data_IF_902921809269
#
_entry.id   IF_902921809269
#
_cell.length_a   1.000
_cell.length_b   1.000
_cell.length_c   1.000
_cell.angle_alpha   90.00
_cell.angle_beta   90.00
_cell.angle_gamma   90.00
#
_symmetry.space_group_name_H-M   'P 1'
#
loop_
_entity.id
_entity.type
_entity.pdbx_description
1 polymer ?
#
# COMPACT_ATOMS: atom_id res chain seq x y z
N UNK A 1 14.95 -15.68 23.87
CA UNK A 1 13.40 -14.91 23.91
C UNK A 1 13.87 -15.52 22.15
N UNK A 2 12.11 -16.19 21.26
CA UNK A 2 12.18 -16.55 20.03
C UNK A 2 10.65 -15.82 19.51
N UNK A 3 10.44 -15.38 18.38
CA UNK A 3 9.31 -15.18 17.89
C UNK A 3 8.60 -15.95 17.31
N UNK A 4 7.77 -16.84 17.50
CA UNK A 4 7.03 -17.53 16.32
C UNK A 4 5.79 -17.27 16.12
N UNK A 5 5.96 -17.00 14.55
CA UNK A 5 5.28 -16.64 13.33
C UNK A 5 4.16 -18.02 13.16
N UNK A 6 3.14 -17.84 12.60
CA UNK A 6 2.24 -18.59 12.05
C UNK A 6 2.28 -18.66 10.84
N UNK A 7 2.21 -19.33 9.83
CA UNK A 7 2.34 -19.58 8.39
C UNK A 7 0.89 -20.54 7.85
N UNK A 8 0.07 -19.58 7.04
CA UNK A 8 -0.94 -20.31 6.31
C UNK A 8 -1.24 -20.02 4.72
N UNK A 9 -1.53 -20.82 4.56
CA UNK A 9 -1.43 -20.58 2.80
C UNK A 9 -3.02 -20.23 2.59
N UNK A 10 -2.87 -19.47 1.32
CA UNK A 10 -4.36 -18.41 1.54
C UNK A 10 -3.88 -17.85 0.38
N UNK A 11 -4.83 -17.99 -0.90
CA UNK A 11 -5.58 -17.42 -2.25
C UNK A 11 -6.20 -16.16 -1.78
N UNK A 12 -5.72 -15.17 -1.69
CA UNK A 12 -6.02 -13.79 -1.51
C UNK A 12 -6.77 -13.67 -3.18
N UNK A 13 -7.94 -12.36 -2.67
CA UNK A 13 -8.65 -11.48 -3.91
C UNK A 13 -7.63 -10.98 -4.41
N UNK A 14 -8.01 -10.32 -5.85
CA UNK A 14 -7.12 -9.30 -6.66
C UNK A 14 -7.71 -7.70 -6.07
N UNK A 15 -6.95 -7.01 -5.76
CA UNK A 15 -7.51 -5.29 -5.70
C UNK A 15 -7.96 -4.91 -6.45
N UNK A 16 -8.69 -4.24 -6.83
CA UNK A 16 -9.54 -2.69 -7.59
C UNK A 16 -8.97 -1.84 -7.37
N UNK A 17 -8.94 -1.26 -6.03
CA UNK A 17 -8.50 0.22 -5.86
C UNK A 17 -7.90 -0.02 -4.16
N UNK A 18 -6.74 1.24 -4.38
CA UNK A 18 -6.11 0.97 -2.68
C UNK A 18 -6.21 2.85 -2.14
N UNK A 19 -6.49 2.98 -1.02
CA UNK A 19 -6.15 4.18 -0.53
C UNK A 19 -5.52 4.07 0.70
N UNK A 20 -4.09 4.88 0.43
CA UNK A 20 -2.92 4.98 0.95
C UNK A 20 -3.02 6.68 1.84
N UNK A 21 -2.38 6.61 2.61
CA UNK A 21 -2.56 7.42 3.55
C UNK A 21 -0.75 8.09 3.82
N UNK A 22 0.08 9.14 3.17
CA UNK A 22 1.35 9.27 3.38
C UNK A 22 1.52 9.93 5.00
N UNK A 23 2.46 9.35 5.39
CA UNK A 23 3.05 9.91 7.06
C UNK A 23 3.34 11.47 6.45
N UNK A 24 3.93 12.05 5.50
CA UNK A 24 4.85 13.40 5.59
C UNK A 24 3.80 14.00 4.11
N UNK A 25 4.24 15.44 4.18
CA UNK A 25 3.98 15.89 3.11
C UNK A 25 4.81 15.77 2.20
N UNK A 26 6.20 15.96 2.50
CA UNK A 26 7.10 15.50 1.35
C UNK A 26 7.23 14.67 0.22
N UNK A 27 6.17 13.74 0.34
CA UNK A 27 5.55 12.82 -1.06
C UNK A 27 4.63 13.80 -1.72
N UNK A 28 3.75 14.55 -1.26
CA UNK A 28 3.26 15.30 -2.27
C UNK A 28 3.98 16.71 -3.10
N UNK A 29 5.35 17.20 -2.14
CA UNK A 29 6.03 17.81 -3.07
C UNK A 29 7.19 17.07 -4.30
N UNK A 30 6.98 16.21 -4.18
CA UNK A 30 7.62 14.95 -5.47
C UNK A 30 6.81 15.24 -7.08
N UNK A 31 7.44 15.55 -7.94
CA UNK A 31 7.16 15.92 -9.42
C UNK A 31 5.74 14.75 -9.77
N UNK A 32 6.06 13.71 -9.34
CA UNK A 32 4.81 12.98 -9.90
C UNK A 32 4.75 11.26 -8.96
N UNK A 33 4.34 12.08 -8.19
CA UNK A 33 3.77 11.66 -6.92
C UNK A 33 3.13 10.01 -6.86
N UNK A 34 2.41 10.14 -7.88
CA UNK A 34 1.05 9.24 -8.50
C UNK A 34 2.10 7.78 -8.83
N UNK A 35 3.17 8.09 -9.98
CA UNK A 35 3.37 7.48 -10.61
C UNK A 35 5.26 6.78 -10.15
N UNK A 36 5.58 7.59 -9.08
CA UNK A 36 6.82 6.95 -8.15
C UNK A 36 5.86 5.84 -7.70
N UNK A 37 4.86 5.95 -6.83
CA UNK A 37 4.43 5.23 -5.67
C UNK A 37 3.97 3.78 -6.82
N UNK A 38 3.16 4.00 -8.38
CA UNK A 38 2.63 2.59 -8.87
C UNK A 38 3.81 1.70 -9.44
N UNK A 39 4.83 2.51 -9.80
CA UNK A 39 5.96 1.82 -10.26
C UNK A 39 7.17 0.96 -8.72
N UNK A 40 6.82 1.46 -7.14
CA UNK A 40 7.37 1.19 -6.56
C UNK A 40 6.38 -0.40 -6.03
N UNK A 41 4.87 0.08 -6.08
CA UNK A 41 4.15 -1.15 -5.85
C UNK A 41 4.05 -2.21 -6.83
N UNK A 42 4.56 -2.54 -7.60
CA UNK A 42 5.14 -3.57 -8.61
C UNK A 42 5.62 -4.68 -7.74
N UNK A 43 6.51 -4.43 -6.88
CA UNK A 43 7.16 -4.87 -6.53
C UNK A 43 6.64 -5.61 -5.28
N UNK A 44 5.46 -5.40 -4.85
CA UNK A 44 4.70 -6.05 -3.87
C UNK A 44 3.19 -6.92 -3.98
N UNK A 45 3.59 -7.80 -3.47
CA UNK A 45 2.73 -9.03 -3.75
C UNK A 45 1.14 -8.83 -3.18
N UNK A 46 1.28 -8.60 -2.08
CA UNK A 46 -0.26 -7.78 -1.37
C UNK A 46 -0.14 -6.94 -0.16
N UNK A 47 -1.08 -6.16 0.35
CA UNK A 47 -1.20 -5.14 1.08
C UNK A 47 -2.32 -5.99 2.16
N UNK A 48 -2.06 -5.25 3.22
CA UNK A 48 -3.28 -5.47 4.46
C UNK A 48 -3.60 -4.15 4.98
N UNK A 49 -4.74 -3.61 5.28
CA UNK A 49 -5.44 -2.74 6.08
C UNK A 49 -4.92 -2.28 7.51
N UNK A 50 -4.34 -1.49 7.63
CA UNK A 50 -4.02 -1.17 8.69
C UNK A 50 -2.44 -0.81 9.01
N UNK A 51 -1.69 -1.78 8.28
CA UNK A 51 -0.52 -1.94 8.02
C UNK A 51 0.21 -0.88 7.69
N UNK A 52 1.56 -0.76 7.74
CA UNK A 52 2.61 0.63 7.15
C UNK A 52 3.01 0.02 6.33
N UNK A 53 3.60 0.52 5.53
CA UNK A 53 4.34 0.27 3.78
C UNK A 53 5.23 1.16 4.13
N UNK A 54 6.85 0.80 3.69
CA UNK A 54 7.96 1.70 3.45
C UNK A 54 8.65 2.00 1.57
N UNK A 55 8.44 2.80 1.37
CA UNK A 55 8.96 3.17 -0.36
C UNK A 55 10.38 4.03 -0.70
N UNK A 56 11.22 3.61 -0.15
CA UNK A 56 12.15 4.45 -0.69
C UNK A 56 12.94 4.85 -2.10
N UNK A 57 12.62 6.15 -2.02
CA UNK A 57 12.88 6.98 -3.45
C UNK A 57 13.65 8.11 -2.96
N UNK A 58 14.74 8.77 -3.69
CA UNK A 58 15.51 9.79 -3.90
C UNK A 58 16.17 9.84 -2.36
N UNK A 59 17.07 8.51 -2.02
CA UNK A 59 17.44 8.37 -0.80
C UNK A 59 16.56 8.82 0.43
N UNK A 60 15.53 9.04 0.34
CA UNK A 60 14.28 9.29 1.52
C UNK A 60 13.58 7.99 1.22
N UNK A 61 13.43 7.21 2.78
CA UNK A 61 12.18 6.52 3.13
C UNK A 61 10.88 7.17 3.06
N UNK A 62 9.63 7.36 2.83
CA UNK A 62 7.98 7.40 2.72
C UNK A 62 7.69 6.58 2.97
N UNK A 63 6.94 6.53 4.44
CA UNK A 63 6.10 5.62 5.26
C UNK A 63 4.52 6.22 4.64
N UNK A 64 3.45 4.81 4.12
CA UNK A 64 2.43 5.17 3.77
C UNK A 64 1.21 4.28 4.65
N UNK A 65 0.43 4.36 5.33
CA UNK A 65 -0.88 3.45 5.59
C UNK A 65 -1.27 3.09 5.05
N UNK A 66 -1.97 1.87 4.86
CA UNK A 66 -3.13 1.52 4.14
C UNK A 66 -4.69 1.52 5.08
N UNK A 67 -5.04 2.68 4.23
CA UNK A 67 -6.17 2.76 4.99
C UNK A 67 -7.68 1.83 4.57
N UNK A 68 -7.59 1.89 2.91
CA UNK A 68 -8.37 0.96 2.47
C UNK A 68 -8.32 0.10 0.92
N UNK A 69 -8.73 -0.84 1.25
CA UNK A 69 -8.57 -2.20 0.14
C UNK A 69 -9.89 -2.10 -0.48
N UNK A 70 -10.12 -2.26 -1.45
CA UNK A 70 -11.55 -2.67 -2.55
C UNK A 70 -10.80 -4.12 -3.34
N UNK A 71 -11.68 -5.37 -3.36
CA UNK A 71 -11.52 -6.28 -4.26
C UNK A 71 -12.64 -5.89 -5.62
N UNK A 72 -13.01 -6.72 -6.18
CA UNK A 72 -13.49 -6.60 -7.31
C UNK A 72 -14.89 -7.34 -6.98
N UNK A 73 -14.90 -8.49 -5.91
CA UNK A 73 -15.99 -8.61 -4.97
C UNK A 73 -16.56 -8.06 -3.90
N UNK A 74 -15.79 -7.23 -3.13
CA UNK A 74 -15.91 -6.86 -2.13
C UNK A 74 -15.30 -5.56 -1.47
N UNK A 75 -16.11 -4.68 -0.93
CA UNK A 75 -15.59 -3.19 -0.94
C UNK A 75 -14.97 -3.76 0.72
N UNK A 76 -13.47 -2.77 1.20
CA UNK A 76 -13.36 -2.04 2.30
C UNK A 76 -12.50 -3.92 2.83
N UNK A 77 -11.85 -4.91 2.26
CA UNK A 77 -11.05 -6.04 2.52
C UNK A 77 -9.62 -5.68 3.60
N UNK A 78 -10.00 -6.45 4.35
CA UNK A 78 -8.47 -6.59 5.45
C UNK A 78 -7.19 -6.85 4.43
N UNK A 79 -7.13 -7.90 3.34
CA UNK A 79 -6.07 -7.77 2.67
C UNK A 79 -6.49 -8.35 1.47
N UNK A 80 -5.42 -8.09 0.34
CA UNK A 80 -5.47 -8.45 -1.46
C UNK A 80 -4.33 -8.41 -1.56
N UNK A 81 -4.52 -8.99 -2.63
CA UNK A 81 -3.08 -9.20 -3.55
C UNK A 81 -3.05 -8.21 -4.71
N UNK A 82 -1.97 -7.52 -4.68
CA UNK A 82 -2.02 -6.40 -5.77
C UNK A 82 -0.54 -6.86 -7.06
N UNK A 83 -0.21 -8.10 -6.80
CA UNK A 83 0.77 -8.60 -7.70
C UNK A 83 0.21 -8.22 -9.26
N UNK A 84 0.92 -8.13 -10.27
CA UNK A 84 0.55 -8.34 -11.80
C UNK A 84 -1.22 -7.81 -12.19
N UNK A 85 -1.31 -7.12 -11.42
CA UNK A 85 -3.17 -5.97 -11.28
C UNK A 85 -3.20 -4.81 -11.52
N UNK A 86 -4.02 -4.65 -12.26
CA UNK A 86 -4.19 -3.32 -12.69
C UNK A 86 -4.83 -2.23 -11.58
N UNK A 87 -4.27 -2.06 -10.49
CA UNK A 87 -4.73 -1.42 -9.38
C UNK A 87 -5.09 0.13 -8.90
N UNK A 88 -5.90 0.69 -9.03
CA UNK A 88 -6.12 2.02 -8.71
C UNK A 88 -5.73 2.51 -7.55
N UNK A 89 -4.78 3.42 -7.28
CA UNK A 89 -3.91 4.15 -6.17
C UNK A 89 -4.69 5.57 -5.67
N UNK A 90 -5.08 5.96 -4.63
CA UNK A 90 -5.35 7.18 -4.18
C UNK A 90 -4.66 7.20 -2.98
N UNK A 91 -4.72 8.83 -2.73
CA UNK A 91 -4.43 9.00 -1.55
C UNK A 91 -4.95 10.02 -0.67
N UNK A 92 -5.24 10.00 0.55
CA UNK A 92 -5.87 11.07 1.61
C UNK A 92 -4.68 11.77 1.97
N UNK A 93 -5.01 13.08 2.75
CA UNK A 93 -3.76 13.87 3.19
C UNK A 93 -2.89 13.18 4.27
N UNK A 94 -1.56 13.65 4.23
CA UNK A 94 -0.78 13.21 5.23
C UNK A 94 -0.96 13.34 7.02
N UNK A 95 -0.15 11.83 7.32
CA UNK A 95 -0.88 11.64 8.61
C UNK A 95 -0.69 12.64 9.64
N UNK A 96 0.41 13.37 9.67
CA UNK A 96 1.38 13.89 10.14
C UNK A 96 1.94 15.50 9.71
N UNK A 97 1.23 16.71 10.26
CA UNK A 97 1.29 17.94 9.37
C UNK A 97 3.25 18.52 9.38
#
# INVERSE_FOLDING_TARGET
CFDVVRLKFVKLETASSVILQPHDKRFFQLNEPKKILEEKLRYYSSLTKNSTICIFHNHFNYYFDVVKIDSEKKKDVEVASIQDADVIFDFVKEKYP
#
